data_IF_000537064041
#
_entry.id   IF_000537064041
#
_cell.length_a   1.000
_cell.length_b   1.000
_cell.length_c   1.000
_cell.angle_alpha   90.00
_cell.angle_beta   90.00
_cell.angle_gamma   90.00
#
_symmetry.space_group_name_H-M   'P 1'
#
loop_
_entity.id
_entity.type
_entity.pdbx_description
1 polymer ?
#
# COMPACT_ATOMS: atom_id res chain seq x y z
N UNK A 1 -24.26 -4.20 -11.16
CA UNK A 1 -22.86 -3.46 -11.11
C UNK A 1 -22.91 -3.34 -9.40
N UNK A 2 -21.79 -2.95 -9.30
CA UNK A 2 -21.22 -2.95 -7.63
C UNK A 2 -21.76 -1.80 -7.22
N UNK A 3 -22.34 -1.40 -6.02
CA UNK A 3 -22.33 -0.12 -5.11
C UNK A 3 -20.91 0.20 -5.06
N UNK A 4 -20.90 1.97 -5.13
CA UNK A 4 -19.92 2.76 -5.45
C UNK A 4 -19.12 2.74 -3.82
N UNK A 5 -17.94 2.75 -3.47
CA UNK A 5 -17.67 3.35 -2.16
C UNK A 5 -18.09 4.16 -1.08
N UNK A 6 -18.78 5.12 -1.49
CA UNK A 6 -19.40 6.29 -1.10
C UNK A 6 -21.19 5.54 -0.82
N UNK A 7 -21.37 4.53 -0.89
CA UNK A 7 -22.71 3.78 -1.10
C UNK A 7 -22.59 2.66 -0.06
N UNK A 8 -21.82 2.27 0.53
CA UNK A 8 -21.03 0.48 0.78
C UNK A 8 -20.96 1.07 2.56
N UNK A 9 -21.52 2.61 3.20
CA UNK A 9 -21.82 3.05 4.64
C UNK A 9 -20.35 2.88 5.28
N UNK A 10 -18.87 3.20 4.89
CA UNK A 10 -18.09 2.99 5.55
C UNK A 10 -17.65 4.58 6.32
N UNK A 11 -17.34 4.77 7.67
CA UNK A 11 -17.36 5.86 8.41
C UNK A 11 -16.90 7.03 7.65
N UNK A 12 -15.82 6.21 7.13
CA UNK A 12 -14.41 7.35 6.16
C UNK A 12 -14.70 6.36 5.00
N UNK A 13 -15.30 6.94 4.03
CA UNK A 13 -14.78 6.11 2.70
C UNK A 13 -13.90 6.90 1.74
N UNK A 14 -13.53 8.48 2.31
CA UNK A 14 -12.36 8.77 1.46
C UNK A 14 -10.70 8.04 1.31
N UNK A 15 -10.76 7.76 2.15
CA UNK A 15 -9.25 6.65 2.49
C UNK A 15 -9.76 5.28 1.79
N UNK A 16 -10.46 4.77 1.54
CA UNK A 16 -10.54 3.74 0.11
C UNK A 16 -10.43 4.32 -1.21
N UNK A 17 -9.92 3.71 -1.93
CA UNK A 17 -9.92 3.95 -3.51
C UNK A 17 -10.45 2.33 -4.19
N UNK A 18 -10.47 2.85 -5.36
CA UNK A 18 -11.31 2.17 -6.15
C UNK A 18 -9.97 1.64 -7.56
N UNK A 19 -10.12 0.44 -8.01
CA UNK A 19 -8.95 0.07 -8.87
C UNK A 19 -8.93 0.78 -10.28
N UNK A 20 -10.61 1.66 -10.49
CA UNK A 20 -10.45 2.59 -11.55
C UNK A 20 -9.81 3.77 -11.24
N UNK A 21 -9.62 3.98 -9.51
CA UNK A 21 -8.84 5.50 -9.19
C UNK A 21 -7.67 4.92 -9.21
N UNK A 22 -7.15 4.03 -8.97
CA UNK A 22 -5.74 3.75 -8.71
C UNK A 22 -5.01 3.73 -10.47
N UNK A 23 -6.00 3.03 -11.54
CA UNK A 23 -5.72 2.97 -12.86
C UNK A 23 -5.62 4.38 -13.25
N UNK A 24 -6.29 5.61 -12.91
CA UNK A 24 -6.21 6.66 -13.47
C UNK A 24 -4.89 7.62 -12.99
N UNK A 25 -4.36 7.52 -11.82
CA UNK A 25 -3.62 7.86 -10.63
C UNK A 25 -2.31 7.05 -11.01
N UNK A 26 -2.21 6.49 -11.98
CA UNK A 26 -0.54 5.92 -11.91
C UNK A 26 0.86 6.86 -12.35
N UNK A 27 0.41 7.82 -13.31
CA UNK A 27 1.38 8.74 -13.32
C UNK A 27 1.22 9.97 -12.14
N UNK A 28 0.02 10.01 -11.59
CA UNK A 28 0.01 11.36 -10.68
C UNK A 28 1.59 11.22 -9.71
N UNK A 29 2.35 12.84 -9.77
CA UNK A 29 3.32 12.87 -9.04
C UNK A 29 2.82 13.25 -7.75
N UNK A 30 1.50 12.88 -7.24
CA UNK A 30 1.31 13.44 -5.87
C UNK A 30 0.92 11.92 -5.27
N UNK A 31 0.79 10.94 -5.80
CA UNK A 31 0.20 9.61 -5.75
C UNK A 31 1.65 8.64 -5.46
N UNK A 32 1.64 7.84 -4.52
CA UNK A 32 2.71 6.94 -4.51
C UNK A 32 2.04 5.63 -4.12
N UNK A 33 2.10 4.36 -5.07
CA UNK A 33 1.96 2.95 -4.68
C UNK A 33 2.53 2.29 -4.21
N UNK A 34 2.00 1.11 -3.06
CA UNK A 34 2.87 0.60 -2.69
C UNK A 34 2.21 -0.75 -2.31
N UNK A 35 3.15 -1.94 -3.27
CA UNK A 35 2.83 -2.91 -2.06
C UNK A 35 3.11 -3.93 -1.35
N UNK A 36 2.35 -4.43 -0.44
CA UNK A 36 3.04 -5.26 1.21
C UNK A 36 2.34 -6.04 1.36
N UNK A 37 3.08 -7.77 1.50
CA UNK A 37 2.02 -8.64 1.19
C UNK A 37 3.06 -9.62 2.35
N UNK A 38 2.08 -10.20 2.87
CA UNK A 38 2.63 -11.82 3.67
C UNK A 38 3.54 -12.15 2.73
N UNK A 39 3.72 -12.56 1.83
CA UNK A 39 4.25 -13.27 0.71
C UNK A 39 5.07 -12.15 -0.51
N UNK A 40 6.18 -11.76 0.00
CA UNK A 40 7.52 -11.10 -0.35
C UNK A 40 7.87 -11.02 -1.95
N UNK A 41 7.64 -12.08 -1.99
CA UNK A 41 8.40 -13.36 -3.44
C UNK A 41 6.93 -12.53 -4.59
N UNK A 42 5.01 -12.02 -3.88
CA UNK A 42 4.50 -11.72 -5.32
C UNK A 42 5.14 -10.77 -5.53
N UNK A 43 5.25 -9.38 -5.13
CA UNK A 43 5.65 -8.64 -5.99
C UNK A 43 7.20 -8.72 -7.57
N UNK A 44 7.33 -9.13 -7.03
CA UNK A 44 8.45 -10.24 -7.79
C UNK A 44 7.64 -10.59 -9.61
N UNK A 45 6.96 -11.36 -8.89
CA UNK A 45 6.27 -11.74 -9.77
C UNK A 45 5.43 -11.57 -10.76
N UNK A 46 5.10 -10.09 -10.23
CA UNK A 46 4.30 -8.87 -10.67
C UNK A 46 3.54 -8.03 -10.52
N UNK A 47 3.55 -6.37 -10.42
CA UNK A 47 2.91 -5.66 -9.28
C UNK A 47 2.51 -4.29 -10.36
N UNK A 48 1.78 -3.51 -9.70
CA UNK A 48 1.14 -1.84 -10.67
C UNK A 48 2.33 -1.53 -11.01
N UNK A 49 2.18 -1.13 -12.29
CA UNK A 49 3.34 -0.24 -12.48
C UNK A 49 3.27 0.95 -11.81
N UNK A 50 5.15 1.42 -11.39
CA UNK A 50 5.57 2.09 -10.61
C UNK A 50 5.02 2.15 -9.29
N UNK A 51 4.58 1.28 -8.67
CA UNK A 51 4.29 0.45 -6.99
C UNK A 51 5.78 0.18 -6.39
N UNK A 52 5.90 0.63 -5.34
CA UNK A 52 7.39 0.05 -4.76
C UNK A 52 7.00 -0.87 -3.52
N UNK A 53 8.18 -2.10 -3.78
CA UNK A 53 7.62 -2.79 -2.75
C UNK A 53 7.71 -2.35 -1.16
N UNK A 54 7.20 -2.56 -0.14
CA UNK A 54 7.65 -3.08 1.17
C UNK A 54 7.62 -3.97 1.80
N UNK A 55 8.44 -5.11 2.30
CA UNK A 55 9.05 -5.91 3.01
C UNK A 55 8.56 -5.69 4.46
N UNK A 56 7.15 -5.71 5.06
CA UNK A 56 6.85 -5.44 6.54
C UNK A 56 8.21 -6.44 7.43
N UNK A 57 8.41 -7.14 7.44
CA UNK A 57 9.44 -7.67 8.10
C UNK A 57 11.08 -7.32 7.95
N UNK A 58 11.50 -6.52 6.71
CA UNK A 58 12.67 -5.86 7.01
C UNK A 58 12.58 -4.85 6.62
N UNK A 59 12.15 -4.06 6.26
CA UNK A 59 11.40 -2.50 5.96
C UNK A 59 10.89 -1.76 7.25
N UNK A 60 10.20 -2.72 8.60
CA UNK A 60 9.51 -1.68 9.20
C UNK A 60 9.40 -2.36 10.68
N UNK A 61 10.03 -3.53 10.33
CA UNK A 61 10.60 -3.93 12.23
C UNK A 61 11.90 -3.50 12.57
N UNK A 62 11.97 -3.84 13.89
CA UNK A 62 13.25 -3.90 14.50
C UNK A 62 13.72 -5.19 14.45
N UNK A 63 15.09 -5.37 13.83
CA UNK A 63 15.94 -6.36 13.47
C UNK A 63 16.17 -7.14 15.28
N UNK A 64 16.19 -6.66 15.94
CA UNK A 64 16.77 -7.37 17.06
C UNK A 64 15.05 -7.17 18.45
N UNK A 65 14.52 -6.60 18.51
CA UNK A 65 13.22 -6.14 19.35
C UNK A 65 12.28 -6.66 18.29
N UNK A 66 11.47 -7.30 19.13
CA UNK A 66 9.97 -7.55 18.72
C UNK A 66 9.09 -6.23 18.76
N UNK A 67 9.21 -5.33 18.09
CA UNK A 67 8.47 -3.62 18.46
C UNK A 67 8.59 -3.47 16.73
N UNK A 68 7.88 -2.50 16.14
CA UNK A 68 8.31 -1.67 15.01
C UNK A 68 9.53 -0.76 15.05
N UNK A 69 10.12 -0.46 13.95
CA UNK A 69 11.18 0.62 13.86
C UNK A 69 10.83 2.17 14.20
N UNK A 70 11.83 2.81 14.78
CA UNK A 70 11.59 4.55 14.87
C UNK A 70 11.30 5.09 13.62
N UNK A 71 10.30 6.23 13.97
CA UNK A 71 10.69 7.44 12.96
C UNK A 71 12.04 7.76 12.59
N UNK A 72 12.99 8.08 13.13
CA UNK A 72 14.73 7.83 12.22
C UNK A 72 15.19 6.37 12.13
N UNK A 73 14.24 5.46 12.06
CA UNK A 73 14.83 4.13 11.60
C UNK A 73 14.19 4.26 9.93
N UNK A 74 13.20 5.13 9.20
CA UNK A 74 12.66 5.04 8.93
C UNK A 74 12.42 6.71 7.83
N UNK A 75 13.10 7.32 8.40
CA UNK A 75 13.82 8.47 7.47
C UNK A 75 15.20 8.66 6.98
#
# INVERSE_FOLDING_TARGET
>A
MSASIEEKGYARPEVLASTDWVAEHLEDPAVRHIESNEDTLLYAAGHIPGAVHVDWTSDLNDQIRRDYITREGFE
#
